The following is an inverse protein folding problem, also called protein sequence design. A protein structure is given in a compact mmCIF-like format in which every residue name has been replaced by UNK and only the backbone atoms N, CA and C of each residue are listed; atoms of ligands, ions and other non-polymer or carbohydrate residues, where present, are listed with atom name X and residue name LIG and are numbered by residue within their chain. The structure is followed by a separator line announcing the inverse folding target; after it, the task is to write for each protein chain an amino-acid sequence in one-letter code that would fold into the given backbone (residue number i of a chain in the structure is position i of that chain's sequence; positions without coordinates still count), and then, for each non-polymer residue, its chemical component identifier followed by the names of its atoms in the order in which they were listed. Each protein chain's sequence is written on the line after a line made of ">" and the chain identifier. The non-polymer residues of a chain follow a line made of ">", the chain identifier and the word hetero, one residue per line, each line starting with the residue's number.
data_IF_065250876722
#
_entry.id   IF_065250876722
#
_cell.length_a   1.000
_cell.length_b   1.000
_cell.length_c   1.000
_cell.angle_alpha   90.00
_cell.angle_beta   90.00
_cell.angle_gamma   90.00
#
_symmetry.space_group_name_H-M   'P 1'
#
loop_
_entity.id
_entity.type
_entity.pdbx_description
1 polymer ?
#
# COMPACT_ATOMS: atom_id res chain seq x y z
N UNK A 1 32.35 6.01 -7.35
CA UNK A 1 30.37 6.09 -7.83
C UNK A 1 30.18 4.72 -7.09
N UNK A 2 29.46 4.86 -6.37
CA UNK A 2 28.96 3.55 -5.50
C UNK A 2 27.62 3.60 -5.91
N UNK A 3 27.32 2.55 -6.70
CA UNK A 3 26.14 1.84 -6.87
C UNK A 3 25.21 1.46 -5.86
N UNK A 4 24.38 2.55 -5.00
CA UNK A 4 23.57 1.47 -3.90
C UNK A 4 23.27 0.44 -4.77
N UNK A 5 23.49 -0.71 -3.68
CA UNK A 5 23.15 -1.50 -3.76
C UNK A 5 21.28 -1.78 -3.32
N UNK A 6 20.52 -1.20 -4.50
CA UNK A 6 18.68 -1.24 -4.59
C UNK A 6 18.39 -2.87 -4.18
N UNK A 7 18.06 -3.25 -3.01
CA UNK A 7 16.99 -4.15 -2.84
C UNK A 7 16.45 -4.26 -3.64
N UNK A 8 16.71 -6.06 -4.18
CA UNK A 8 16.03 -6.64 -5.51
C UNK A 8 14.61 -6.79 -5.26
N UNK A 9 13.63 -6.99 -5.97
CA UNK A 9 12.30 -6.90 -5.80
C UNK A 9 11.68 -8.78 -5.89
N UNK A 10 11.12 -9.06 -4.91
CA UNK A 10 10.93 -10.79 -4.48
C UNK A 10 9.64 -10.92 -4.42
N UNK A 11 9.21 -11.93 -4.93
CA UNK A 11 7.59 -12.62 -4.29
C UNK A 11 7.56 -13.07 -3.16
N UNK A 12 6.24 -12.44 -2.72
CA UNK A 12 5.61 -12.82 -1.02
C UNK A 12 4.55 -13.47 -1.52
N UNK A 13 4.65 -14.87 -0.60
CA UNK A 13 3.24 -15.90 -0.32
C UNK A 13 2.59 -15.38 1.01
N UNK A 14 1.83 -15.34 1.35
CA UNK A 14 1.19 -15.50 2.72
C UNK A 14 -0.14 -16.09 2.74
N UNK A 15 0.40 -17.25 3.75
CA UNK A 15 -0.74 -18.32 4.01
C UNK A 15 -1.14 -18.07 5.27
N UNK A 16 -2.55 -17.83 5.78
CA UNK A 16 -2.97 -17.71 6.47
C UNK A 16 -4.11 -19.03 6.95
N UNK A 17 -3.95 -19.69 7.83
CA UNK A 17 -4.51 -20.79 8.31
C UNK A 17 -5.57 -21.05 8.72
N UNK A 18 -5.65 -19.57 9.84
CA UNK A 18 -6.56 -19.67 11.05
C UNK A 18 -6.64 -18.28 11.52
N UNK A 19 -7.21 -17.22 11.28
CA UNK A 19 -7.34 -15.74 12.11
C UNK A 19 -8.89 -15.62 12.46
N UNK A 20 -8.76 -15.05 13.61
CA UNK A 20 -9.97 -15.05 14.77
C UNK A 20 -9.79 -13.63 15.29
N UNK A 21 -10.96 -12.89 15.32
CA UNK A 21 -10.76 -10.85 15.61
C UNK A 21 -12.16 -10.90 16.22
N UNK A 22 -12.11 -10.59 17.58
CA UNK A 22 -13.45 -10.51 18.67
C UNK A 22 -14.56 -11.73 18.06
N UNK A 23 -14.00 -12.86 18.34
CA UNK A 23 -14.76 -14.10 18.01
C UNK A 23 -15.57 -14.48 16.98
N UNK A 24 -14.84 -13.59 15.64
CA UNK A 24 -14.89 -14.12 14.31
C UNK A 24 -14.24 -14.51 13.89
N UNK A 25 -14.17 -15.73 13.03
CA UNK A 25 -13.16 -16.13 12.36
C UNK A 25 -13.32 -15.59 11.05
N UNK A 26 -12.14 -14.74 11.14
CA UNK A 26 -12.04 -13.81 9.64
C UNK A 26 -11.30 -14.41 8.20
N UNK A 27 -10.43 -15.17 8.84
CA UNK A 27 -9.51 -16.53 7.47
C UNK A 27 -9.70 -17.53 8.00
N UNK A 28 -9.97 -18.48 7.38
CA UNK A 28 -10.51 -20.00 7.12
C UNK A 28 -9.17 -20.34 6.04
N UNK A 29 -7.98 -20.74 5.82
CA UNK A 29 -7.11 -21.48 4.50
C UNK A 29 -7.20 -20.50 3.69
N UNK A 30 -6.80 -18.92 3.66
CA UNK A 30 -6.21 -17.98 3.10
C UNK A 30 -5.53 -18.31 2.40
N UNK A 31 -4.69 -17.83 1.04
CA UNK A 31 -3.56 -17.75 0.50
C UNK A 31 -3.26 -16.42 -0.35
N UNK A 32 -2.33 -15.92 -0.59
CA UNK A 32 -2.43 -14.50 -1.63
C UNK A 32 -1.07 -15.03 -2.24
N UNK A 33 -1.13 -14.39 -3.18
CA UNK A 33 0.46 -14.41 -4.14
C UNK A 33 0.74 -12.78 -4.79
N UNK A 34 1.66 -12.45 -3.97
CA UNK A 34 2.33 -10.88 -4.47
C UNK A 34 3.57 -11.25 -5.45
N UNK A 35 3.35 -11.19 -6.61
CA UNK A 35 4.25 -11.34 -6.98
C UNK A 35 5.58 -10.02 -7.41
N UNK A 36 6.74 -10.31 -7.74
CA UNK A 36 7.84 -9.04 -7.52
C UNK A 36 7.90 -8.23 -8.35
N UNK A 37 7.96 -6.59 -8.39
CA UNK A 37 8.12 -5.85 -9.19
C UNK A 37 7.10 -5.45 -9.82
N UNK A 38 5.66 -5.65 -8.99
CA UNK A 38 4.47 -5.46 -9.61
C UNK A 38 3.68 -4.96 -8.32
N UNK A 39 2.23 -4.69 -8.76
CA UNK A 39 0.95 -4.08 -8.17
C UNK A 39 -0.05 -5.37 -8.22
N UNK A 40 0.11 -5.76 -7.01
CA UNK A 40 -1.14 -6.49 -6.49
C UNK A 40 -2.16 -5.74 -5.58
N UNK A 41 -3.28 -5.46 -6.45
CA UNK A 41 -4.47 -4.92 -5.46
C UNK A 41 -5.63 -5.71 -5.04
N UNK A 42 -6.28 -5.87 -3.59
CA UNK A 42 -6.84 -6.07 -2.90
C UNK A 42 -7.91 -5.38 -2.78
N UNK A 43 -9.14 -5.74 -3.60
CA UNK A 43 -10.44 -5.00 -3.15
C UNK A 43 -11.37 -5.99 -2.27
N UNK A 44 -12.48 -5.44 -1.84
CA UNK A 44 -13.39 -6.01 -1.15
C UNK A 44 -14.05 -4.95 -0.35
N UNK A 45 -15.01 -5.06 0.07
CA UNK A 45 -16.27 -4.49 1.19
C UNK A 45 -15.61 -4.12 2.36
N UNK A 46 -16.08 -2.82 3.15
CA UNK A 46 -15.29 -2.84 4.45
C UNK A 46 -15.45 -3.42 5.28
N UNK A 47 -14.63 -3.99 6.52
CA UNK A 47 -14.46 -5.07 7.38
C UNK A 47 -14.47 -6.32 7.03
N UNK A 48 -14.13 -6.29 5.74
CA UNK A 48 -13.75 -7.49 5.51
C UNK A 48 -12.80 -8.63 5.96
N UNK A 49 -11.73 -7.52 5.90
CA UNK A 49 -10.32 -8.61 6.86
C UNK A 49 -9.33 -7.51 6.08
N UNK A 50 -9.16 -7.05 4.67
CA UNK A 50 -8.55 -6.26 4.03
C UNK A 50 -7.01 -5.68 5.20
N UNK A 51 -7.41 -4.53 5.73
CA UNK A 51 -6.57 -4.09 6.58
C UNK A 51 -5.82 -5.16 7.93
N UNK A 52 -6.50 -6.32 8.37
CA UNK A 52 -5.88 -7.13 9.53
C UNK A 52 -4.85 -8.05 8.49
N UNK A 53 -5.22 -8.66 7.01
CA UNK A 53 -4.49 -9.23 5.98
C UNK A 53 -2.84 -8.47 6.17
N UNK A 54 -3.04 -7.26 5.45
CA UNK A 54 -1.74 -6.34 5.46
C UNK A 54 -1.22 -5.66 6.80
N UNK A 55 -2.12 -6.04 7.95
CA UNK A 55 -1.13 -6.07 9.67
C UNK A 55 -0.49 -7.24 9.61
N UNK A 56 -1.44 -8.33 9.39
CA UNK A 56 -0.53 -9.78 9.51
C UNK A 56 0.66 -10.00 8.83
N UNK A 57 0.58 -9.53 7.52
CA UNK A 57 1.53 -9.40 6.39
C UNK A 57 3.02 -8.41 7.13
N UNK A 58 2.72 -7.22 7.52
CA UNK A 58 3.29 -6.48 8.12
C UNK A 58 4.50 -6.75 9.21
N UNK A 59 3.86 -8.00 9.95
CA UNK A 59 4.21 -8.33 10.99
C UNK A 59 3.89 -7.58 12.03
N UNK A 60 2.62 -6.94 11.96
CA UNK A 60 2.08 -5.80 13.05
C UNK A 60 1.10 -6.18 14.21
N UNK A 61 0.46 -7.63 13.90
CA UNK A 61 -0.19 -8.33 14.26
C UNK A 61 0.20 -10.13 14.19
N UNK A 62 0.01 -10.57 15.66
CA UNK A 62 0.12 -11.82 15.56
C UNK A 62 -0.23 -12.78 16.36
N UNK A 63 -0.92 -12.34 17.70
CA UNK A 63 -2.19 -12.60 18.82
C UNK A 63 -3.33 -13.12 17.81
N UNK A 64 -3.58 -14.64 18.38
CA UNK A 64 -4.69 -15.22 17.31
C UNK A 64 -4.59 -15.28 16.23
N UNK A 65 -3.22 -15.59 15.63
CA UNK A 65 -3.26 -16.04 13.98
C UNK A 65 -1.83 -16.82 13.45
N UNK A 66 -2.42 -17.81 13.01
CA UNK A 66 -1.86 -18.63 12.08
C UNK A 66 -1.38 -18.30 10.52
N UNK A 67 -0.45 -18.20 10.56
CA UNK A 67 -0.04 -17.85 9.38
C UNK A 67 1.63 -18.22 9.12
N UNK A 68 1.73 -18.15 7.78
CA UNK A 68 3.46 -18.04 7.23
C UNK A 68 3.20 -17.00 5.82
N UNK A 69 4.46 -16.66 6.01
CA UNK A 69 5.41 -15.76 4.85
C UNK A 69 6.68 -16.29 4.18
N UNK A 70 6.18 -16.14 2.92
CA UNK A 70 7.46 -17.03 2.15
C UNK A 70 8.20 -15.85 1.51
N UNK A 71 9.31 -16.02 1.56
CA UNK A 71 9.87 -14.89 -0.10
C UNK A 71 10.65 -15.72 -0.93
N UNK A 72 10.65 -15.26 -2.44
CA UNK A 72 11.43 -16.20 -3.52
C UNK A 72 12.40 -16.22 -3.35
N UNK A 73 13.12 -15.34 -2.41
CA UNK A 73 14.54 -14.96 -2.35
C UNK A 73 15.21 -15.95 -0.88
N UNK A 74 14.85 -16.61 0.04
CA UNK A 74 14.21 -17.31 1.09
C UNK A 74 14.71 -16.69 1.81
N UNK A 75 14.91 -15.55 2.26
CA UNK A 75 14.83 -14.40 3.62
C UNK A 75 13.27 -14.25 4.30
N UNK A 76 13.54 -13.71 5.51
CA UNK A 76 12.37 -13.45 6.04
C UNK A 76 11.97 -11.96 6.19
N UNK A 77 10.89 -11.66 5.61
CA UNK A 77 10.37 -10.15 5.39
C UNK A 77 10.67 -9.60 6.54
N UNK A 78 10.89 -9.64 7.82
CA UNK A 78 10.94 -8.51 8.89
C UNK A 78 11.62 -7.47 8.48
N UNK A 79 11.78 -6.27 8.77
CA UNK A 79 12.32 -5.27 8.45
C UNK A 79 12.79 -5.10 7.15
N UNK A 80 11.56 -5.47 5.69
CA UNK A 80 11.75 -5.38 4.19
C UNK A 80 10.97 -5.05 4.11
N UNK A 81 9.37 -4.34 4.58
CA UNK A 81 8.52 -3.99 4.59
C UNK A 81 8.54 -2.03 4.67
N UNK A 82 7.71 -1.68 3.97
CA UNK A 82 6.92 -0.44 4.40
C UNK A 82 5.38 -0.40 4.51
N UNK A 83 5.09 0.33 5.20
CA UNK A 83 3.29 0.02 5.96
C UNK A 83 3.26 1.46 5.81
N UNK A 84 2.12 1.48 5.12
CA UNK A 84 1.03 2.77 5.31
C UNK A 84 -0.32 2.87 5.42
N UNK A 85 -0.35 3.30 6.36
CA UNK A 85 -1.78 2.65 7.31
C UNK A 85 -2.88 3.35 6.82
N UNK A 86 -4.36 3.42 6.40
CA UNK A 86 -5.39 3.99 6.34
C UNK A 86 -5.03 5.23 7.18
N UNK A 87 -5.26 6.05 8.29
CA UNK A 87 -4.80 6.85 8.48
C UNK A 87 -3.39 7.31 8.62
N UNK A 88 -3.04 8.74 8.87
CA UNK A 88 -1.76 9.15 8.53
C UNK A 88 -0.88 8.92 9.51
N UNK A 89 -1.12 8.63 10.81
CA UNK A 89 -0.06 8.12 11.68
C UNK A 89 0.98 9.48 12.09
N UNK A 90 0.71 10.59 11.84
CA UNK A 90 1.76 11.86 12.02
C UNK A 90 1.83 11.88 13.62
N UNK A 91 3.04 12.25 13.91
CA UNK A 91 3.74 12.78 15.40
C UNK A 91 3.19 13.65 15.01
N UNK A 92 1.96 14.63 16.56
CA UNK A 92 1.30 15.91 16.00
C UNK A 92 2.60 17.03 16.05
N UNK A 93 3.74 16.34 17.19
CA UNK A 93 4.52 17.15 17.58
C UNK A 93 5.87 17.50 16.57
N UNK A 94 5.41 16.69 15.45
CA UNK A 94 6.92 17.14 14.27
C UNK A 94 5.83 17.45 13.13
N UNK A 95 7.31 18.34 12.51
CA UNK A 95 6.72 18.96 11.56
C UNK A 95 6.79 18.12 10.74
N UNK A 96 6.39 18.34 9.31
CA UNK A 96 6.39 17.33 7.82
C UNK A 96 7.75 16.47 7.66
N UNK A 97 8.54 17.76 7.41
CA UNK A 97 10.15 16.87 7.04
C UNK A 97 10.49 15.89 7.96
N UNK A 98 10.06 15.94 9.66
CA UNK A 98 10.19 15.36 10.94
C UNK A 98 9.71 14.33 10.57
N UNK A 99 8.34 14.23 10.23
CA UNK A 99 7.58 12.97 10.00
C UNK A 99 7.83 12.23 9.32
N UNK A 100 8.48 12.66 7.43
CA UNK A 100 8.88 11.82 6.69
C UNK A 100 9.89 11.37 6.90
N UNK A 101 10.72 11.58 7.66
CA UNK A 101 12.43 11.66 7.80
C UNK A 101 12.23 10.47 9.34
N UNK A 102 11.08 10.43 10.01
CA UNK A 102 10.78 9.54 11.38
C UNK A 102 11.63 8.11 11.21
N UNK A 103 11.29 7.53 10.13
CA UNK A 103 11.77 6.10 10.03
C UNK A 103 13.55 6.01 10.30
N UNK A 104 14.21 7.14 9.66
CA UNK A 104 15.81 7.78 9.43
C UNK A 104 15.93 7.78 10.88
N UNK A 105 15.15 8.41 11.39
CA UNK A 105 15.38 9.31 12.70
C UNK A 105 15.84 8.03 13.94
N UNK A 106 14.85 7.22 13.86
CA UNK A 106 14.39 6.08 14.78
C UNK A 106 15.64 4.71 14.53
N UNK A 107 16.24 4.96 13.63
CA UNK A 107 17.24 4.43 12.81
C UNK A 107 18.23 4.81 12.97
N UNK A 108 18.53 6.00 13.50
CA UNK A 108 19.64 6.84 13.66
C UNK A 108 20.79 7.26 12.40
N UNK A 109 19.90 7.18 10.92
CA UNK A 109 20.36 6.91 9.61
C UNK A 109 20.00 8.54 9.27
N UNK A 110 19.44 9.54 9.67
CA UNK A 110 19.41 10.39 9.12
C UNK A 110 20.72 11.14 8.67
N UNK A 111 20.71 11.18 7.50
CA UNK A 111 22.52 12.10 6.92
C UNK A 111 21.65 13.18 5.81
N UNK A 112 22.75 14.20 5.28
CA UNK A 112 22.41 15.24 4.51
C UNK A 112 21.49 14.45 3.05
N UNK A 113 22.22 13.27 2.57
CA UNK A 113 21.37 13.17 1.20
C UNK A 113 19.96 12.25 1.63
N UNK A 114 19.51 11.54 3.08
CA UNK A 114 18.30 10.94 2.97
C UNK A 114 17.73 11.99 3.36
N UNK A 115 18.11 13.39 3.60
CA UNK A 115 16.91 14.16 4.45
C UNK A 115 16.73 15.40 2.67
N UNK A 116 17.75 15.51 1.82
CA UNK A 116 17.49 15.76 0.43
C UNK A 116 16.74 15.40 0.03
N UNK A 117 16.58 13.85 -0.28
CA UNK A 117 15.47 13.11 -0.97
C UNK A 117 14.24 13.42 -0.14
N UNK A 118 14.33 13.58 1.60
CA UNK A 118 13.29 14.35 1.97
C UNK A 118 11.96 14.59 1.30
N UNK A 119 12.95 16.02 0.96
CA UNK A 119 12.68 17.38 0.82
C UNK A 119 12.53 17.34 -0.71
N UNK A 120 13.10 16.45 -1.50
CA UNK A 120 12.65 16.06 -2.82
C UNK A 120 10.57 15.32 -2.94
N UNK A 121 10.72 14.76 -2.18
CA UNK A 121 9.19 13.75 -1.86
C UNK A 121 8.58 14.39 -1.58
N UNK A 122 8.64 15.61 -0.36
CA UNK A 122 7.85 16.51 -0.24
C UNK A 122 7.23 17.88 -1.21
N UNK A 123 8.47 18.01 -1.91
CA UNK A 123 8.26 18.97 -3.51
C UNK A 123 6.96 18.10 -4.09
N UNK A 124 7.56 16.61 -4.26
CA UNK A 124 6.40 15.97 -5.13
C UNK A 124 5.17 15.30 -4.97
N UNK A 125 5.16 15.62 -3.84
CA UNK A 125 3.89 15.33 -3.16
C UNK A 125 2.99 16.74 -3.46
N UNK A 126 3.70 18.02 -3.55
CA UNK A 126 2.99 19.47 -3.58
C UNK A 126 2.68 20.17 -2.05
N UNK A 127 3.60 19.86 -1.10
CA UNK A 127 3.77 20.14 0.04
C UNK A 127 5.44 20.90 0.34
N UNK A 128 5.78 21.49 -0.48
CA UNK A 128 7.09 22.44 -0.68
C UNK A 128 6.82 23.11 0.55
N UNK A 129 6.28 24.28 0.51
CA UNK A 129 6.04 25.01 1.61
C UNK A 129 5.16 24.84 2.80
N UNK A 130 4.99 23.80 3.04
CA UNK A 130 4.86 23.13 4.57
C UNK A 130 5.30 22.34 5.09
N UNK A 131 7.02 22.16 4.54
CA UNK A 131 8.19 21.32 5.11
C UNK A 131 8.30 21.45 6.83
N UNK A 132 7.78 22.52 7.26
CA UNK A 132 8.41 22.77 8.31
C UNK A 132 6.80 22.98 9.33
N UNK A 133 5.74 22.84 8.67
CA UNK A 133 4.41 22.65 9.64
C UNK A 133 4.32 21.98 10.13
N UNK A 134 3.47 21.96 11.23
CA UNK A 134 3.03 20.76 11.74
C UNK A 134 1.70 20.28 11.63
N UNK A 135 1.53 18.84 12.06
CA UNK A 135 0.02 18.40 11.43
C UNK A 135 -1.11 18.69 11.71
N UNK A 136 -1.25 20.00 12.51
CA UNK A 136 -2.99 20.37 13.30
C UNK A 136 -2.85 21.77 12.16
N UNK A 137 -1.35 22.20 11.05
CA UNK A 137 -1.83 23.29 9.99
C UNK A 137 -2.05 22.94 8.80
N UNK A 138 -2.26 21.50 8.70
CA UNK A 138 -2.72 20.65 7.56
C UNK A 138 -4.04 20.02 7.36
N UNK A 139 -4.72 20.26 6.12
CA UNK A 139 -5.63 19.39 5.75
C UNK A 139 -5.70 17.93 5.72
N UNK A 140 -7.02 17.22 5.83
CA UNK A 140 -6.53 15.61 5.85
C UNK A 140 -6.09 14.69 4.46
N UNK A 141 -6.10 15.70 3.73
CA UNK A 141 -5.43 15.52 1.90
C UNK A 141 -4.14 15.57 1.98
N UNK A 142 -3.42 16.80 3.25
CA UNK A 142 -2.28 17.19 3.32
C UNK A 142 -1.22 16.18 4.39
N UNK A 143 -2.02 15.69 5.10
CA UNK A 143 -1.89 14.84 5.78
C UNK A 143 -1.43 13.58 5.09
N UNK A 144 -2.15 13.05 4.57
CA UNK A 144 -2.37 12.10 3.76
C UNK A 144 -1.05 11.85 2.95
N UNK A 145 -0.72 12.80 1.92
CA UNK A 145 0.70 13.21 1.29
C UNK A 145 1.95 12.81 2.25
N UNK A 146 1.89 13.30 3.57
CA UNK A 146 3.24 13.44 4.38
C UNK A 146 3.07 12.22 4.33
N UNK A 147 2.53 11.40 4.74
CA UNK A 147 2.12 9.63 5.23
C UNK A 147 2.90 9.00 3.84
N UNK A 148 2.32 9.51 2.73
CA UNK A 148 3.10 8.52 1.53
C UNK A 148 4.26 9.51 1.21
N UNK A 149 4.69 10.24 1.19
CA UNK A 149 6.22 10.58 1.06
C UNK A 149 6.66 9.95 2.62
N UNK A 150 6.46 9.72 3.60
CA UNK A 150 6.95 8.76 4.57
C UNK A 150 7.41 7.49 4.21
N UNK A 151 6.36 6.85 3.56
CA UNK A 151 6.42 5.60 2.98
C UNK A 151 7.08 5.30 1.92
N UNK A 152 7.09 6.04 0.79
CA UNK A 152 8.23 6.21 -0.08
C UNK A 152 9.70 6.29 -0.06
N UNK A 153 9.88 7.37 1.19
CA UNK A 153 11.05 7.39 1.65
C UNK A 153 11.96 6.56 1.91
N UNK A 154 10.83 5.28 2.82
CA UNK A 154 11.54 3.94 3.42
C UNK A 154 12.11 3.13 2.67
N UNK A 155 12.12 3.78 1.01
CA UNK A 155 13.03 2.47 0.19
C UNK A 155 12.95 1.29 -0.07
N UNK A 156 11.77 0.33 0.70
CA UNK A 156 11.75 -1.17 1.07
C UNK A 156 11.57 -1.84 0.21
N UNK A 157 11.88 -2.84 -0.36
CA UNK A 157 11.40 -4.19 -1.48
C UNK A 157 10.24 -4.38 -1.19
N UNK A 158 9.12 -4.26 -0.71
CA UNK A 158 7.80 -4.52 -0.24
C UNK A 158 6.96 -3.14 0.60
N UNK A 159 6.03 -2.69 -0.23
CA UNK A 159 5.29 -1.58 -0.03
C UNK A 159 3.40 -2.61 0.20
N UNK A 160 3.36 -1.89 1.72
CA UNK A 160 1.88 -2.59 1.93
C UNK A 160 1.34 -0.96 2.41
N UNK A 161 0.13 -0.38 1.37
CA UNK A 161 -0.89 0.62 1.20
C UNK A 161 -2.32 0.14 1.68
N UNK A 162 -2.92 0.65 3.30
CA UNK A 162 -4.08 0.78 3.21
C UNK A 162 -4.74 1.94 2.70
N UNK A 163 -5.71 1.75 1.92
CA UNK A 163 -6.57 3.14 0.91
C UNK A 163 -5.45 4.13 0.99
N UNK A 164 -4.86 4.34 0.86
CA UNK A 164 -3.73 5.47 0.81
C UNK A 164 -4.04 6.60 0.09
N UNK A 165 -5.48 6.98 -1.10
CA UNK A 165 -5.44 7.79 -1.71
C UNK A 165 -6.92 8.07 -1.47
N UNK A 166 -7.63 7.73 -0.21
CA UNK A 166 -8.74 7.39 -0.06
C UNK A 166 -9.32 9.16 0.58
N UNK A 167 -8.75 10.10 1.10
CA UNK A 167 -8.78 11.43 1.94
C UNK A 167 -8.64 12.37 0.67
N UNK A 168 -8.12 11.87 -0.76
CA UNK A 168 -7.89 13.19 -1.73
C UNK A 168 -8.44 13.47 -2.70
N UNK A 169 -9.06 14.63 -3.00
CA UNK A 169 -9.97 15.15 -4.38
C UNK A 169 -8.91 14.22 -5.26
N UNK A 170 -10.28 14.21 -6.44
CA UNK A 170 -10.04 13.76 -7.81
C UNK A 170 -8.34 13.46 -8.70
N UNK A 171 -8.18 15.08 -8.62
CA UNK A 171 -7.17 15.34 -9.70
C UNK A 171 -5.92 15.04 -9.05
N UNK A 172 -5.86 15.83 -7.47
CA UNK A 172 -5.00 15.49 -6.58
C UNK A 172 -4.48 13.82 -6.34
N UNK A 173 -5.63 12.64 -6.56
CA UNK A 173 -5.61 10.94 -6.35
C UNK A 173 -4.72 10.79 -7.88
N UNK A 174 -5.35 11.83 -8.23
CA UNK A 174 -4.62 10.84 -10.23
C UNK A 174 -3.05 11.32 -10.07
N UNK A 175 -2.78 12.68 -9.87
CA UNK A 175 -1.31 13.04 -9.53
C UNK A 175 -0.89 12.04 -8.69
N UNK A 176 -0.88 11.47 -7.73
CA UNK A 176 -0.47 10.69 -6.62
C UNK A 176 -0.25 9.27 -6.55
N UNK A 177 -0.84 9.33 -7.67
CA UNK A 177 -1.20 7.56 -8.39
C UNK A 177 -0.19 7.43 -9.24
N UNK A 178 0.25 8.52 -10.01
CA UNK A 178 1.00 8.34 -11.29
C UNK A 178 2.68 8.71 -10.41
N UNK A 179 2.65 9.21 -9.54
CA UNK A 179 3.92 9.52 -8.96
C UNK A 179 4.08 8.23 -7.94
N UNK A 180 3.34 7.52 -7.18
CA UNK A 180 3.24 6.03 -6.21
C UNK A 180 3.58 4.92 -7.65
N UNK A 181 3.16 5.10 -8.90
CA UNK A 181 3.36 4.25 -9.81
C UNK A 181 4.85 4.24 -10.87
N UNK A 182 4.93 5.63 -10.81
CA UNK A 182 6.54 5.64 -11.18
C UNK A 182 7.59 5.31 -9.82
N UNK A 183 7.73 5.68 -9.01
CA UNK A 183 8.77 5.39 -7.93
C UNK A 183 8.68 4.22 -7.19
N UNK A 184 7.47 3.40 -7.32
CA UNK A 184 7.51 2.39 -7.05
C UNK A 184 7.34 0.83 -8.41
N UNK A 185 7.85 1.71 -8.97
CA UNK A 185 8.09 0.62 -10.33
C UNK A 185 9.03 -0.79 -10.34
N UNK A 186 9.83 -1.19 -9.85
CA UNK A 186 10.88 -2.01 -9.59
C UNK A 186 10.36 -2.48 -7.57
N UNK A 187 9.32 -2.29 -7.53
CA UNK A 187 8.98 -2.70 -6.13
C UNK A 187 7.79 -3.41 -5.94
N UNK A 188 7.70 -4.90 -5.05
CA UNK A 188 6.71 -5.37 -4.84
C UNK A 188 5.88 -4.67 -4.15
N UNK A 189 4.33 -4.44 -4.38
CA UNK A 189 3.34 -3.89 -3.97
C UNK A 189 2.07 -4.32 -3.48
N UNK A 190 1.67 -4.34 -2.27
CA UNK A 190 0.30 -4.66 -1.57
C UNK A 190 -0.95 -3.66 -1.91
N UNK A 191 -1.52 -3.19 -2.57
CA UNK A 191 -2.77 -1.92 -2.52
C UNK A 191 -4.38 -2.34 -1.74
N UNK A 192 -4.44 -2.48 -0.65
CA UNK A 192 -5.82 -2.51 -0.33
C UNK A 192 -6.33 -1.03 -0.76
N UNK A 193 -7.69 -1.54 -1.47
CA UNK A 193 -8.53 -0.55 -1.32
C UNK A 193 -10.02 -0.88 -1.66
N UNK A 194 -10.84 0.55 -1.66
CA UNK A 194 -12.68 0.08 -1.77
C UNK A 194 -13.07 0.40 -3.77
N UNK A 195 -11.81 0.98 -3.98
CA UNK A 195 -12.14 1.98 -5.36
C UNK A 195 -12.06 0.92 -6.39
N UNK A 196 -12.34 0.33 -7.47
CA UNK A 196 -12.29 -0.47 -8.42
C UNK A 196 -11.52 0.29 -9.75
N UNK A 197 -11.50 1.53 -9.93
CA UNK A 197 -11.36 2.38 -10.93
C UNK A 197 -9.23 2.30 -10.53
N UNK A 198 -9.15 2.85 -8.96
CA UNK A 198 -7.99 2.45 -8.62
C UNK A 198 -7.25 1.12 -8.90
N UNK A 199 -7.71 -0.12 -8.09
CA UNK A 199 -7.32 -1.51 -8.75
C UNK A 199 -7.06 -1.52 -9.99
N UNK A 200 -7.92 -1.04 -10.94
CA UNK A 200 -7.78 -1.18 -12.55
C UNK A 200 -6.05 -0.33 -13.24
N UNK A 201 -6.39 0.79 -12.20
CA UNK A 201 -5.11 1.76 -13.01
C UNK A 201 -4.01 1.27 -12.49
N UNK A 202 -4.07 0.86 -11.04
CA UNK A 202 -2.29 0.49 -11.05
C UNK A 202 -2.22 -0.73 -10.65
N UNK A 203 -2.81 -1.68 -10.27
CA UNK A 203 -2.87 -3.00 -10.50
C UNK A 203 -2.73 -3.99 -11.50
N UNK A 204 -1.50 -4.85 -11.25
CA UNK A 204 -1.06 -6.07 -12.13
C UNK A 204 -2.11 -7.00 -11.88
N UNK A 205 -2.48 -7.88 -10.32
CA UNK A 205 -3.15 -8.64 -10.30
C UNK A 205 -4.14 -7.78 -9.21
N UNK A 206 -5.23 -8.57 -10.18
CA UNK A 206 -6.21 -7.68 -9.29
C UNK A 206 -7.46 -8.82 -8.25
N UNK A 207 -7.04 -8.67 -7.15
CA UNK A 207 -8.47 -9.72 -6.08
C UNK A 207 -9.25 -9.26 -5.38
N UNK A 208 -10.39 -9.97 -5.30
CA UNK A 208 -11.97 -9.71 -4.56
C UNK A 208 -11.53 -10.30 -3.17
N UNK A 209 -11.85 -9.75 -2.49
CA UNK A 209 -11.97 -10.26 -0.82
C UNK A 209 -13.51 -10.04 -0.05
N UNK A 210 -13.82 -11.20 -0.41
CA UNK A 210 -15.48 -11.24 0.12
C UNK A 210 -15.75 -12.78 1.05
N UNK A 211 -17.01 -12.84 1.76
CA UNK A 211 -17.46 -13.56 2.62
C UNK A 211 -17.15 -13.59 4.23
N UNK A 212 -17.57 -14.73 4.60
CA UNK A 212 -17.27 -14.70 6.09
C UNK A 212 -17.36 -16.26 6.53
N UNK A 213 -15.79 -17.09 6.69
CA UNK A 213 -14.88 -16.27 6.50
C UNK A 213 -14.50 -15.93 5.24
N UNK A 214 -13.73 -15.06 5.08
CA UNK A 214 -13.00 -14.15 4.23
C UNK A 214 -12.34 -15.03 3.15
N UNK A 215 -12.69 -15.09 2.30
CA UNK A 215 -11.89 -15.77 0.66
C UNK A 215 -11.39 -14.68 -0.45
N UNK A 216 -10.18 -15.13 -1.34
CA UNK A 216 -9.95 -14.71 -1.87
C UNK A 216 -10.29 -15.03 -3.61
N UNK A 217 -10.85 -14.54 -4.57
CA UNK A 217 -10.91 -14.32 -5.82
C UNK A 217 -10.26 -13.65 -6.58
N UNK A 218 -8.99 -14.40 -7.60
CA UNK A 218 -8.32 -13.96 -8.44
C UNK A 218 -9.66 -13.55 -9.82
N UNK A 219 -9.62 -11.93 -9.80
CA UNK A 219 -10.88 -11.49 -11.03
C UNK A 219 -9.72 -11.38 -11.98
N UNK A 220 -8.48 -10.04 -12.17
CA UNK A 220 -7.86 -10.10 -13.25
C UNK A 220 -6.79 -9.83 -13.29
N UNK A 221 -5.96 -9.76 -14.79
CA UNK A 221 -4.19 -9.77 -14.40
C UNK A 221 -4.07 -9.16 -15.86
N UNK A 222 -3.42 -7.98 -15.21
CA UNK A 222 -3.68 -6.73 -16.54
C UNK A 222 -1.93 -6.56 -16.40
N UNK A 223 -1.36 -6.74 -18.03
CA UNK A 223 0.29 -7.01 -18.18
C UNK A 223 0.45 -5.73 -18.19
N UNK A 224 -0.20 -4.16 -18.98
CA UNK A 224 0.22 -3.06 -19.44
C UNK A 224 0.89 -2.36 -18.20
N UNK A 225 1.60 -1.90 -18.45
CA UNK A 225 2.49 -0.73 -17.24
C UNK A 225 1.32 0.13 -16.63
N UNK A 226 1.34 0.33 -15.30
CA UNK A 226 1.03 1.33 -14.17
C UNK A 226 1.46 2.32 -14.16
N UNK A 227 0.63 3.65 -14.36
CA UNK A 227 -0.94 4.21 -14.43
C UNK A 227 -1.35 4.05 -15.58
N UNK A 228 -2.72 3.36 -15.75
CA UNK A 228 -3.05 3.12 -17.33
C UNK A 228 -4.32 4.26 -16.95
N UNK A 229 -4.48 4.26 -18.07
CA UNK A 229 -5.52 5.45 -18.72
C UNK A 229 -6.50 5.33 -18.89
N UNK A 230 -7.53 5.63 -17.42
CA UNK A 230 -8.84 5.03 -17.14
C UNK A 230 -9.81 5.26 -18.05
N UNK A 231 -9.45 6.28 -19.62
CA UNK A 231 -10.94 6.51 -20.32
C UNK A 231 -10.65 4.96 -21.07
N UNK A 232 -10.05 4.03 -21.16
CA UNK A 232 -9.73 2.98 -22.06
C UNK A 232 -11.09 2.30 -22.09
N UNK A 233 -11.63 1.62 -23.13
CA UNK A 233 -12.94 1.02 -23.26
C UNK A 233 -12.79 -0.27 -22.25
N UNK A 234 -11.59 -0.55 -22.75
CA UNK A 234 -11.13 -2.06 -21.98
C UNK A 234 -11.41 -1.81 -20.41
N UNK A 235 -10.51 -1.05 -20.03
CA UNK A 235 -10.82 -0.48 -18.51
C UNK A 235 -12.00 -0.27 -17.80
N UNK A 236 -12.59 0.32 -18.98
CA UNK A 236 -14.61 1.15 -18.48
C UNK A 236 -15.35 -0.19 -18.18
N UNK A 237 -14.58 -1.78 -18.89
CA UNK A 237 -15.05 -2.58 -19.03
C UNK A 237 -15.23 -3.81 -17.91
N UNK A 238 -13.85 -3.62 -17.80
CA UNK A 238 -13.59 -4.40 -16.58
C UNK A 238 -14.12 -3.54 -14.88
N UNK A 239 -14.15 -1.91 -15.04
CA UNK A 239 -14.57 -1.81 -14.14
C UNK A 239 -16.57 -2.15 -13.94
N UNK A 240 -17.22 -2.22 -14.86
CA UNK A 240 -18.11 -2.49 -14.82
C UNK A 240 -18.41 -4.20 -13.79
N UNK A 241 -17.74 -4.95 -14.81
CA UNK A 241 -17.29 -6.14 -14.14
C UNK A 241 -17.04 -6.51 -12.90
N UNK A 242 -16.19 -5.33 -12.35
CA UNK A 242 -15.57 -5.80 -10.86
C UNK A 242 -16.79 -5.02 -9.91
N UNK A 243 -17.72 -3.87 -10.27
CA UNK A 243 -18.90 -3.37 -9.39
C UNK A 243 -19.93 -4.36 -9.40
N UNK A 244 -20.59 -5.31 -10.50
CA UNK A 244 -20.96 -5.81 -10.55
C UNK A 244 -20.75 -7.28 -9.54
N UNK A 245 -19.35 -7.63 -9.25
CA UNK A 245 -18.70 -8.62 -8.25
C UNK A 245 -19.05 -8.21 -7.27
N UNK A 246 -18.67 -6.99 -6.61
CA UNK A 246 -18.68 -6.38 -5.88
C UNK A 246 -20.20 -6.42 -4.92
N UNK A 247 -20.98 -6.14 -5.58
CA UNK A 247 -22.18 -6.02 -5.18
C UNK A 247 -23.00 -7.23 -4.93
N UNK A 248 -22.70 -8.42 -5.62
CA UNK A 248 -23.27 -9.60 -5.54
C UNK A 248 -22.60 -10.69 -4.44
N UNK A 249 -20.95 -9.83 -3.82
CA UNK A 249 -20.66 -10.43 -2.83
C UNK A 249 -20.51 -9.85 -1.85
N UNK A 250 -21.67 -8.75 -1.50
CA UNK A 250 -21.96 -8.22 -0.32
C UNK A 250 -23.06 -9.42 0.33
N UNK A 251 -23.65 -10.12 -0.26
CA UNK A 251 -24.85 -10.93 0.55
C UNK A 251 -24.20 -12.13 1.04
#
# INVERSE_FOLDING_TARGET
>A
MNQTNKPLPFDVTIAVTHHVYDEVVLFDSLELKIPKASWTCLLGVSGVGKTTLLKVLAELKSENSSFTTECSDGYPIKNRVAYMAQQDMLLPWLNVIENVTLGDRLRGTVDPVRRGAAHELIDQVGLKNYAFALPAKLSGGMRQRVALARTLLEDRPVVLMDEPFSALDAVTRLQLQDLAANLLRDKTVLLVTHDPLEALRLGNHIYLMAGRPAQLEKITELTDQAPRNIAEPSILAHQADLLTRMKTSDK
#
